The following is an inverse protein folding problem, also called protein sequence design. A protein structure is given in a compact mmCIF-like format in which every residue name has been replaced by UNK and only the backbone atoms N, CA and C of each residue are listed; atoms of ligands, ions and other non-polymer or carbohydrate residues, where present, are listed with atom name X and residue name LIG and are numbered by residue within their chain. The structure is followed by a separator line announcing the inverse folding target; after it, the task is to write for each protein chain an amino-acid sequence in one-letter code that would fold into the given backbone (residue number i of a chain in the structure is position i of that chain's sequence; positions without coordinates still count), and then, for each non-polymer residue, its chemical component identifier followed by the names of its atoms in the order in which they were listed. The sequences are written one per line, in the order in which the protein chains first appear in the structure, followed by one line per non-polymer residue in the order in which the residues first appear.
data_IF_280917776811
#
_entry.id   IF_280917776811
#
_cell.length_a   1.000
_cell.length_b   1.000
_cell.length_c   1.000
_cell.angle_alpha   90.00
_cell.angle_beta   90.00
_cell.angle_gamma   90.00
#
_symmetry.space_group_name_H-M   'P 1'
#
loop_
_entity.id
_entity.type
_entity.pdbx_description
1 polymer ?
#
# COMPACT_ATOMS: atom_id res chain seq x y z
N UNK A 1 7.45 7.57 6.05
CA UNK A 1 6.79 7.78 4.79
C UNK A 1 5.17 7.66 5.29
N UNK A 2 4.19 7.54 4.64
CA UNK A 2 2.81 6.42 4.44
C UNK A 2 1.87 7.89 4.27
N UNK A 3 0.63 8.05 4.29
CA UNK A 3 -0.28 9.12 3.70
C UNK A 3 -0.48 10.50 4.95
N UNK A 4 0.06 9.97 5.70
CA UNK A 4 0.21 11.71 6.76
C UNK A 4 1.35 11.74 6.28
N UNK A 5 2.44 11.18 6.44
CA UNK A 5 4.28 12.33 5.68
C UNK A 5 4.16 12.66 4.43
N UNK A 6 3.21 11.95 3.59
CA UNK A 6 2.74 12.41 2.43
C UNK A 6 2.41 13.73 2.36
N UNK A 7 0.95 13.66 2.76
CA UNK A 7 0.17 15.03 3.00
C UNK A 7 0.68 16.27 3.80
N UNK A 8 1.49 15.93 4.92
CA UNK A 8 1.61 16.84 5.46
C UNK A 8 3.58 16.72 5.77
N UNK A 9 4.13 16.66 4.95
CA UNK A 9 5.97 16.70 5.44
C UNK A 9 6.67 17.46 6.32
N UNK A 10 5.86 18.74 6.33
CA UNK A 10 6.58 19.97 7.22
C UNK A 10 6.02 19.41 8.27
N UNK A 11 5.13 18.80 9.03
CA UNK A 11 5.01 18.40 10.12
C UNK A 11 6.10 17.20 10.48
N UNK A 12 6.99 16.96 10.26
CA UNK A 12 7.94 15.95 10.13
C UNK A 12 9.36 16.09 10.01
N UNK A 13 9.57 17.65 10.78
CA UNK A 13 10.83 18.58 10.45
C UNK A 13 12.32 17.38 11.18
N UNK A 14 12.14 16.99 12.19
CA UNK A 14 13.22 16.24 13.36
C UNK A 14 13.34 14.73 12.62
N UNK A 15 12.88 14.38 11.08
CA UNK A 15 13.63 13.02 10.47
C UNK A 15 14.58 13.43 9.60
N UNK A 16 15.25 12.58 9.24
CA UNK A 16 16.41 12.50 8.58
C UNK A 16 15.95 11.99 7.16
N UNK A 17 14.71 11.23 7.14
CA UNK A 17 14.92 10.87 5.71
C UNK A 17 13.05 10.87 5.50
N UNK A 18 12.66 11.30 4.49
CA UNK A 18 11.04 11.25 4.66
C UNK A 18 10.65 10.31 2.91
N UNK A 19 10.03 9.08 3.14
CA UNK A 19 9.07 8.66 2.05
C UNK A 19 8.10 9.58 1.30
N UNK A 20 7.73 10.26 0.42
CA UNK A 20 6.31 10.63 -0.04
C UNK A 20 5.64 10.13 -0.98
N UNK A 21 4.38 9.66 -0.95
CA UNK A 21 3.88 9.09 -2.10
C UNK A 21 4.03 7.28 -1.71
N UNK A 22 2.82 6.36 -2.51
CA UNK A 22 3.29 5.36 -2.52
C UNK A 22 4.01 4.78 -3.34
N UNK A 23 4.46 3.32 -3.09
CA UNK A 23 5.11 2.62 -3.54
C UNK A 23 5.59 3.12 -4.71
N UNK A 24 6.80 3.22 -5.46
CA UNK A 24 7.06 3.51 -6.66
C UNK A 24 8.54 3.57 -7.08
N UNK A 25 8.94 4.59 -7.84
CA UNK A 25 10.78 4.91 -8.39
C UNK A 25 11.04 5.33 -7.02
N UNK A 26 10.77 6.13 -6.26
CA UNK A 26 11.24 7.08 -4.87
C UNK A 26 11.37 5.69 -4.10
N UNK A 27 11.11 4.84 -3.75
CA UNK A 27 11.28 3.58 -2.54
C UNK A 27 12.39 3.07 -3.30
N UNK A 28 12.52 2.62 -4.53
CA UNK A 28 13.53 2.13 -5.34
C UNK A 28 15.03 3.21 -4.51
N UNK A 29 15.47 4.18 -5.13
CA UNK A 29 15.95 5.07 -4.70
C UNK A 29 16.63 5.55 -3.39
N UNK A 30 15.47 5.71 -2.27
CA UNK A 30 15.55 5.44 -0.85
C UNK A 30 16.35 4.39 -0.63
N UNK A 31 15.83 3.09 -0.81
CA UNK A 31 16.40 2.11 -0.90
C UNK A 31 18.18 1.82 -1.06
N UNK A 32 18.23 1.97 -2.33
CA UNK A 32 19.95 1.99 -2.73
C UNK A 32 20.33 3.32 -2.50
N UNK A 33 19.75 4.96 -1.67
CA UNK A 33 20.47 5.39 -1.06
C UNK A 33 20.77 4.75 0.06
N UNK A 34 20.02 4.27 1.12
CA UNK A 34 20.49 3.39 2.53
C UNK A 34 21.49 2.25 2.20
N UNK A 35 21.12 1.29 1.19
CA UNK A 35 22.26 0.59 1.11
C UNK A 35 23.98 1.34 0.86
N UNK A 36 24.02 2.34 -0.19
CA UNK A 36 25.05 2.76 -0.31
C UNK A 36 25.69 4.27 0.81
N UNK A 37 24.83 4.22 1.84
CA UNK A 37 25.55 5.52 2.67
C UNK A 37 25.01 4.55 4.13
N UNK A 38 26.08 5.01 4.69
CA UNK A 38 26.03 4.08 6.40
C UNK A 38 25.56 5.20 6.82
N UNK A 39 26.26 6.58 6.45
CA UNK A 39 26.18 8.19 7.62
C UNK A 39 25.06 8.38 7.45
N UNK A 40 24.40 9.33 8.70
CA UNK A 40 23.45 9.48 8.86
C UNK A 40 23.27 11.05 8.44
N UNK A 41 22.60 11.47 7.13
CA UNK A 41 22.63 12.52 6.52
C UNK A 41 22.59 13.78 7.10
N UNK A 42 23.39 15.21 6.57
CA UNK A 42 23.81 16.45 7.45
C UNK A 42 22.02 17.17 7.19
N UNK A 43 21.72 16.98 6.00
CA UNK A 43 19.92 17.30 6.31
C UNK A 43 18.77 16.48 5.78
N UNK A 44 17.93 16.92 6.09
CA UNK A 44 16.52 16.06 5.58
C UNK A 44 16.51 15.86 4.22
N UNK A 45 16.37 14.58 3.53
CA UNK A 45 16.23 13.84 2.61
C UNK A 45 14.62 13.46 2.28
N UNK A 46 14.25 14.15 1.22
CA UNK A 46 13.19 13.70 0.69
C UNK A 46 13.06 13.07 -0.59
N UNK A 47 12.63 11.54 -0.50
CA UNK A 47 11.88 10.84 -1.93
C UNK A 47 10.35 10.66 -2.32
N UNK A 48 10.71 11.50 -3.13
CA UNK A 48 8.88 11.99 -3.79
C UNK A 48 8.66 10.99 -4.95
N UNK A 49 7.67 10.14 -4.77
CA UNK A 49 7.23 9.07 -5.79
C UNK A 49 6.80 9.89 -6.82
N UNK A 50 7.39 9.55 -8.06
CA UNK A 50 6.70 9.90 -9.51
C UNK A 50 6.24 8.99 -10.40
N UNK A 51 6.96 8.24 -10.46
CA UNK A 51 5.77 6.80 -10.57
C UNK A 51 5.98 5.48 -9.91
N UNK A 52 4.60 5.71 -10.11
CA UNK A 52 3.94 4.74 -8.68
C UNK A 52 4.03 3.33 -9.33
N UNK A 53 4.61 2.28 -8.68
CA UNK A 53 4.65 0.76 -9.00
C UNK A 53 3.36 0.34 -9.79
N UNK A 54 2.95 -0.76 -10.06
CA UNK A 54 1.62 -0.92 -10.77
C UNK A 54 1.48 -2.03 -9.48
N UNK A 55 0.26 -2.01 -8.90
CA UNK A 55 -0.25 -2.85 -8.07
C UNK A 55 -0.10 -4.58 -8.77
N UNK A 56 -0.26 -4.61 -9.61
CA UNK A 56 0.26 -5.99 -10.04
C UNK A 56 1.40 -6.56 -9.80
N UNK A 57 2.30 -5.62 -9.75
CA UNK A 57 3.65 -5.53 -9.03
C UNK A 57 4.29 -5.46 -7.47
N UNK A 58 3.33 -4.96 -7.02
CA UNK A 58 3.27 -4.67 -5.58
C UNK A 58 3.72 -6.28 -5.14
N UNK A 59 4.74 -5.90 -4.05
CA UNK A 59 5.24 -8.08 -3.19
C UNK A 59 4.46 -7.85 -2.64
N UNK A 60 3.73 -9.65 -2.15
CA UNK A 60 3.40 -10.13 -0.99
C UNK A 60 3.69 -9.94 -0.28
N UNK A 61 3.00 -9.22 0.99
CA UNK A 61 3.43 -9.15 2.12
C UNK A 61 4.51 -10.06 3.19
N UNK A 62 5.24 -9.80 3.83
CA UNK A 62 6.15 -11.14 4.55
C UNK A 62 5.34 -11.18 5.68
N UNK A 63 4.12 -12.03 5.63
CA UNK A 63 3.22 -12.67 6.77
C UNK A 63 4.23 -13.48 7.52
N UNK A 64 4.94 -13.97 6.64
CA UNK A 64 6.03 -15.52 7.24
C UNK A 64 6.60 -14.25 8.49
N UNK A 65 6.72 -13.37 8.74
CA UNK A 65 7.46 -12.59 9.57
C UNK A 65 6.32 -12.73 10.98
N UNK A 66 5.35 -12.44 11.07
CA UNK A 66 4.66 -12.54 11.62
C UNK A 66 3.31 -13.05 12.37
N UNK A 67 3.50 -13.18 13.11
CA UNK A 67 2.14 -14.12 13.91
C UNK A 67 0.84 -13.23 13.74
N UNK A 68 0.04 -13.51 13.28
CA UNK A 68 -1.55 -13.19 12.61
C UNK A 68 -2.26 -13.43 13.61
N UNK A 69 -1.92 -14.28 14.69
CA UNK A 69 -2.78 -14.40 15.77
C UNK A 69 -2.82 -13.38 16.88
N UNK A 70 -1.70 -13.04 16.65
CA UNK A 70 -1.47 -11.72 18.21
C UNK A 70 -2.10 -10.39 17.58
N UNK A 71 -2.81 -10.22 16.28
CA UNK A 71 -3.96 -9.94 15.47
C UNK A 71 -5.41 -9.53 15.41
N UNK A 72 -6.27 -8.54 15.70
CA UNK A 72 -7.76 -8.90 16.12
C UNK A 72 -8.20 -8.93 14.44
N UNK A 73 -7.52 -8.41 13.57
CA UNK A 73 -7.80 -8.20 11.97
C UNK A 73 -6.46 -8.42 10.64
N UNK A 74 -7.05 -9.20 9.75
CA UNK A 74 -5.82 -8.85 9.01
C UNK A 74 -6.39 -7.59 7.98
N UNK A 75 -5.13 -6.81 7.40
CA UNK A 75 -5.85 -5.99 6.30
C UNK A 75 -5.34 -6.61 4.57
N UNK A 76 -6.10 -6.40 4.11
CA UNK A 76 -5.53 -6.42 2.46
C UNK A 76 -5.96 -5.86 1.61
N UNK A 77 -5.18 -5.60 0.14
CA UNK A 77 -5.65 -4.36 -0.28
C UNK A 77 -6.05 -5.13 -1.58
N UNK A 78 -6.75 -4.61 -2.50
CA UNK A 78 -7.43 -4.91 -3.98
C UNK A 78 -6.95 -3.94 -4.35
N UNK A 79 -7.10 -2.70 -4.40
CA UNK A 79 -7.45 -1.43 -5.29
C UNK A 79 -7.11 -0.29 -4.49
N UNK A 80 -6.17 0.52 -5.36
CA UNK A 80 -5.79 1.96 -4.54
C UNK A 80 -6.56 2.78 -5.97
N UNK A 81 -6.32 4.39 -4.94
CA UNK A 81 -6.62 5.21 -5.71
C UNK A 81 -8.21 5.00 -5.95
N UNK A 82 -8.79 6.46 -6.41
CA UNK A 82 -10.80 6.42 -6.45
C UNK A 82 -11.06 7.71 -7.52
N UNK A 83 -11.62 7.51 -8.27
CA UNK A 83 -11.69 8.25 -9.27
C UNK A 83 -12.88 9.76 -9.04
N UNK A 84 -13.64 9.24 -7.35
CA UNK A 84 -14.55 10.60 -7.07
C UNK A 84 -13.80 11.55 -6.33
N UNK A 85 -14.42 12.91 -6.40
CA UNK A 85 -13.76 14.08 -5.83
C UNK A 85 -14.88 14.84 -5.23
N UNK A 86 -14.35 13.82 -3.55
CA UNK A 86 -15.59 14.05 -2.53
C UNK A 86 -14.21 15.72 -2.01
N UNK A 87 -14.73 16.63 -1.56
CA UNK A 87 -14.43 17.76 -1.19
C UNK A 87 -13.42 17.56 0.27
N UNK A 88 -14.12 16.43 1.19
CA UNK A 88 -13.50 15.90 2.27
C UNK A 88 -12.03 15.58 1.53
N UNK A 89 -12.11 14.85 0.83
CA UNK A 89 -11.07 13.49 0.66
C UNK A 89 -9.69 13.54 -0.26
N UNK A 90 -8.68 13.26 0.74
CA UNK A 90 -7.45 13.15 0.02
C UNK A 90 -7.00 11.95 -0.77
N UNK A 91 -7.66 10.95 -0.93
CA UNK A 91 -7.33 10.11 -1.67
C UNK A 91 -6.98 10.00 -3.15
N UNK A 92 -7.45 10.81 -3.89
CA UNK A 92 -7.00 11.07 -5.21
C UNK A 92 -5.73 11.57 -5.40
N UNK A 93 -5.53 12.47 -4.15
CA UNK A 93 -4.07 13.47 -4.57
C UNK A 93 -2.93 12.41 -3.92
N UNK A 94 -3.21 11.75 -3.03
CA UNK A 94 -2.37 10.52 -2.12
C UNK A 94 -2.16 9.43 -3.31
N UNK A 95 -3.02 8.69 -3.50
CA UNK A 95 -3.53 7.04 -4.21
C UNK A 95 -3.60 7.56 -5.77
N UNK A 96 -4.04 8.82 -6.27
CA UNK A 96 -4.36 8.73 -7.69
C UNK A 96 -6.04 8.61 -7.74
N UNK A 97 -6.65 9.51 -8.74
CA UNK A 97 -7.88 9.62 -9.79
C UNK A 97 -8.16 8.31 -10.05
N UNK A 98 -7.08 7.35 -11.08
CA UNK A 98 -7.47 6.16 -11.97
C UNK A 98 -6.95 5.19 -10.49
N UNK A 99 -7.83 4.14 -10.39
CA UNK A 99 -7.69 3.03 -9.71
C UNK A 99 -6.91 1.83 -10.27
N UNK A 100 -6.21 1.35 -9.56
CA UNK A 100 -5.11 0.37 -9.90
C UNK A 100 -5.50 -0.56 -9.14
N UNK A 101 -5.39 -1.57 -9.59
CA UNK A 101 -5.61 -3.21 -9.16
C UNK A 101 -4.66 -4.02 -9.17
N UNK A 102 -5.02 -4.67 -8.15
CA UNK A 102 -4.02 -6.42 -8.23
C UNK A 102 -4.71 -7.46 -8.65
N UNK A 103 -4.46 -8.67 -9.24
CA UNK A 103 -5.28 -9.41 -10.03
C UNK A 103 -6.00 -10.64 -8.97
N UNK A 104 -6.38 -11.18 -9.05
CA UNK A 104 -7.32 -12.08 -8.45
C UNK A 104 -6.66 -13.16 -7.64
N UNK A 105 -5.84 -13.85 -8.52
CA UNK A 105 -5.10 -14.48 -8.26
C UNK A 105 -3.93 -14.15 -6.84
N UNK A 106 -3.48 -12.74 -7.29
CA UNK A 106 -2.50 -12.50 -6.19
C UNK A 106 -3.45 -11.75 -4.87
N UNK A 107 -4.50 -11.38 -4.69
CA UNK A 107 -5.39 -11.44 -3.36
C UNK A 107 -5.28 -12.72 -3.11
N UNK A 108 -5.83 -13.77 -3.94
CA UNK A 108 -6.45 -15.18 -2.96
C UNK A 108 -4.47 -15.63 -2.52
N UNK A 109 -3.78 -15.59 -2.95
CA UNK A 109 -2.33 -15.87 -2.81
C UNK A 109 -1.78 -15.10 -1.40
N UNK A 110 -1.95 -13.93 -1.14
CA UNK A 110 -2.17 -13.10 -0.09
C UNK A 110 -3.03 -14.00 1.30
N UNK A 111 -4.45 -13.84 0.73
CA UNK A 111 -5.12 -14.65 1.83
C UNK A 111 -4.81 -16.03 2.44
N UNK A 112 -4.20 -16.94 1.18
CA UNK A 112 -3.64 -17.96 1.59
C UNK A 112 -2.19 -17.93 2.18
N UNK A 113 -1.59 -16.87 2.26
CA UNK A 113 -0.55 -17.04 2.94
C UNK A 113 -0.78 -16.61 4.20
N UNK A 114 -1.88 -15.41 4.55
CA UNK A 114 -2.49 -15.66 5.49
C UNK A 114 -2.75 -16.67 6.81
N UNK A 115 -4.02 -17.52 5.82
CA UNK A 115 -3.94 -18.78 6.54
C UNK A 115 -2.80 -19.44 6.95
N UNK A 116 -1.95 -19.65 5.82
CA UNK A 116 -0.66 -20.58 6.19
C UNK A 116 0.57 -20.06 7.61
N UNK A 117 -0.08 -18.99 7.54
CA UNK A 117 1.16 -17.73 8.97
C UNK A 117 -0.02 -17.82 10.39
N UNK A 118 -1.17 -17.56 10.08
CA UNK A 118 -1.80 -17.93 11.23
C UNK A 118 -3.46 -17.83 10.85
N UNK A 119 -4.77 -17.45 11.46
CA UNK A 119 -5.64 -17.06 11.06
C UNK A 119 -6.29 -16.51 12.27
N UNK A 120 -6.60 -15.02 11.41
CA UNK A 120 -6.89 -13.96 12.21
C UNK A 120 -8.51 -14.09 12.19
N UNK A 121 -9.00 -14.87 11.74
CA UNK A 121 -10.11 -14.90 11.42
C UNK A 121 -11.36 -14.18 11.00
N UNK A 122 -10.80 -12.92 10.93
CA UNK A 122 -11.05 -11.75 10.08
C UNK A 122 -10.43 -11.01 9.02
N UNK A 123 -10.71 -11.10 7.96
CA UNK A 123 -9.95 -9.84 7.28
C UNK A 123 -10.93 -8.81 6.27
N UNK A 124 -9.86 -7.57 6.83
CA UNK A 124 -10.24 -6.17 6.21
C UNK A 124 -10.09 -5.35 4.58
N UNK A 125 -10.88 -5.51 3.93
CA UNK A 125 -10.59 -4.45 2.90
C UNK A 125 -9.76 -3.05 3.28
N UNK A 126 -8.68 -2.56 2.18
CA UNK A 126 -8.08 -1.46 3.00
C UNK A 126 -8.24 -0.42 1.98
N UNK A 127 -9.21 -0.98 0.56
CA UNK A 127 -9.13 -0.24 -0.51
C UNK A 127 -9.84 0.83 0.06
N UNK A 128 -9.66 2.18 -1.14
CA UNK A 128 -10.23 3.39 -0.94
C UNK A 128 -11.37 3.56 -1.36
N UNK A 129 -12.03 2.83 -2.35
CA UNK A 129 -13.29 2.27 -2.51
C UNK A 129 -13.60 1.24 -3.33
N UNK A 130 -13.52 -0.02 -2.48
CA UNK A 130 -13.77 -1.10 -2.61
C UNK A 130 -14.56 -1.64 -4.09
N UNK A 131 -15.97 -1.24 -3.69
CA UNK A 131 -16.59 -1.15 -4.98
C UNK A 131 -16.96 0.03 -6.16
N UNK A 132 -15.49 0.77 -5.98
CA UNK A 132 -15.37 1.73 -6.83
C UNK A 132 -15.53 1.52 -8.39
N UNK A 133 -15.40 0.22 -8.57
CA UNK A 133 -15.35 -0.50 -10.06
C UNK A 133 -15.98 -1.64 -10.13
N UNK A 134 -17.27 -1.31 -10.41
CA UNK A 134 -17.94 -2.93 -10.61
C UNK A 134 -17.85 -3.84 -11.67
N UNK A 135 -17.39 -3.62 -12.71
CA UNK A 135 -16.40 -4.99 -13.56
C UNK A 135 -14.91 -5.23 -12.86
N UNK A 136 -14.10 -4.65 -12.18
CA UNK A 136 -12.88 -5.44 -11.32
C UNK A 136 -13.76 -6.58 -10.16
N UNK A 137 -14.77 -6.07 -9.36
CA UNK A 137 -15.59 -6.82 -8.14
C UNK A 137 -16.20 -7.92 -8.97
N UNK A 138 -17.14 -7.61 -10.01
CA UNK A 138 -17.73 -8.72 -10.63
C UNK A 138 -16.62 -10.16 -10.86
N UNK A 139 -15.18 -9.62 -11.36
CA UNK A 139 -14.43 -10.50 -11.89
C UNK A 139 -14.01 -10.93 -10.20
N UNK A 140 -13.60 -10.34 -9.07
CA UNK A 140 -13.36 -10.78 -8.23
C UNK A 140 -14.04 -11.64 -7.43
N UNK A 141 -15.11 -11.36 -6.82
CA UNK A 141 -15.97 -12.21 -6.37
C UNK A 141 -16.33 -13.78 -6.47
N UNK A 142 -15.99 -14.46 -7.72
CA UNK A 142 -16.12 -15.63 -7.79
C UNK A 142 -15.30 -16.21 -6.86
N UNK A 143 -13.83 -15.77 -7.28
CA UNK A 143 -12.73 -16.00 -6.91
C UNK A 143 -12.96 -16.57 -5.37
N UNK A 144 -13.21 -15.70 -4.57
CA UNK A 144 -13.40 -15.66 -3.00
C UNK A 144 -14.61 -16.58 -2.29
N UNK A 145 -15.19 -16.51 -3.25
CA UNK A 145 -16.54 -17.90 -2.68
C UNK A 145 -16.62 -19.54 -2.85
N UNK A 146 -15.12 -19.91 -4.04
CA UNK A 146 -14.45 -21.05 -4.40
C UNK A 146 -13.48 -21.73 -3.47
#
# INVERSE_FOLDING_TARGET
GGPSVTGCPEYYPDFDILHLGELGDATDQMIEYIDQHAERPTQQIRFETKERLPLSKFPTPAYHLLNLNRYFLANVQFSSGCPYRCEFCDIPELYGRSPRFKTPEQLLFELDTMLQFGNPGAVYFVDDNFVGDRRAITKLLPYLIE
#
